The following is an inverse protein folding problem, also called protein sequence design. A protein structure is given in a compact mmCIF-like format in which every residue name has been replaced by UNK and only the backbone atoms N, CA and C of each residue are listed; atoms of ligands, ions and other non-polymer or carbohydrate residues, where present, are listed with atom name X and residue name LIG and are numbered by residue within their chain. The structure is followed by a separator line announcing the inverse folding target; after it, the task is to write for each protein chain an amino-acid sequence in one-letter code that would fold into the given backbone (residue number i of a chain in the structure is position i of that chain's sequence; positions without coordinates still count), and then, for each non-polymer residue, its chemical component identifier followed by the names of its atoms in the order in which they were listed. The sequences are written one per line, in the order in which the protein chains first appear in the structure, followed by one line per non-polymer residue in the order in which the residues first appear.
data_IF_511701950973
#
_entry.id   IF_511701950973
#
_cell.length_a   1.000
_cell.length_b   1.000
_cell.length_c   1.000
_cell.angle_alpha   90.00
_cell.angle_beta   90.00
_cell.angle_gamma   90.00
#
_symmetry.space_group_name_H-M   'P 1'
#
loop_
_entity.id
_entity.type
_entity.pdbx_description
1 polymer ?
#
# COMPACT_ATOMS: atom_id res chain seq x y z
N UNK A 1 20.62 28.35 4.27
CA UNK A 1 20.47 28.26 3.16
C UNK A 1 20.53 26.51 3.00
N UNK A 2 21.22 25.73 2.27
CA UNK A 2 21.08 24.78 1.95
C UNK A 2 20.91 23.74 2.48
N UNK A 3 20.51 23.70 3.98
CA UNK A 3 20.32 22.83 4.84
C UNK A 3 18.84 22.82 4.77
N UNK A 4 18.43 24.18 4.95
CA UNK A 4 16.93 25.04 4.95
C UNK A 4 16.07 24.76 3.68
N UNK A 5 16.65 24.95 2.49
CA UNK A 5 16.38 24.42 1.08
C UNK A 5 16.20 22.86 1.00
N UNK A 6 17.11 22.32 1.63
CA UNK A 6 17.10 20.93 1.44
C UNK A 6 15.52 20.30 2.25
N UNK A 7 15.17 20.81 3.26
CA UNK A 7 14.16 20.83 4.53
C UNK A 7 13.17 20.93 3.91
N UNK A 8 12.85 22.40 3.12
CA UNK A 8 11.68 22.47 2.12
C UNK A 8 11.79 21.82 1.19
N UNK A 9 12.54 21.19 0.20
CA UNK A 9 12.20 20.57 -0.53
C UNK A 9 12.20 19.57 -0.10
N UNK A 10 12.17 18.63 0.99
CA UNK A 10 11.61 17.44 1.71
C UNK A 10 10.39 17.15 1.96
N UNK A 11 9.73 18.57 2.56
CA UNK A 11 8.05 18.46 2.90
C UNK A 11 7.68 18.76 1.58
N UNK A 12 7.97 19.70 0.68
CA UNK A 12 7.39 19.55 -0.86
C UNK A 12 7.08 18.38 -1.46
N UNK A 13 8.45 17.42 -1.06
CA UNK A 13 8.48 16.16 -1.57
C UNK A 13 7.59 15.56 -1.13
N UNK A 14 7.65 15.08 0.37
CA UNK A 14 6.61 14.53 0.58
C UNK A 14 5.06 14.68 0.70
N UNK A 15 4.70 16.11 0.40
CA UNK A 15 3.48 16.77 0.37
C UNK A 15 2.88 16.45 -1.37
N UNK A 16 4.30 16.52 -1.92
CA UNK A 16 3.39 15.92 -3.26
C UNK A 16 3.44 14.49 -3.96
N UNK A 17 4.47 13.52 -2.97
CA UNK A 17 4.03 12.36 -3.01
C UNK A 17 2.69 12.16 -2.12
N UNK A 18 2.80 12.28 -1.05
CA UNK A 18 0.93 11.83 -0.45
C UNK A 18 -0.30 12.47 -1.13
N UNK A 19 -0.25 13.51 -2.19
CA UNK A 19 -1.19 13.76 -3.04
C UNK A 19 -1.42 13.53 -3.86
N UNK A 20 -0.24 12.49 -4.45
CA UNK A 20 -0.04 11.40 -5.88
C UNK A 20 -0.80 10.49 -6.12
N UNK A 21 -2.30 10.17 -6.11
CA UNK A 21 -3.05 9.08 -6.34
C UNK A 21 -2.73 7.60 -6.64
N UNK A 22 -1.26 7.50 -7.19
CA UNK A 22 -1.13 6.45 -8.32
C UNK A 22 0.31 6.16 -7.03
N UNK A 23 0.48 6.46 -6.10
CA UNK A 23 1.71 6.57 -5.28
C UNK A 23 1.13 5.84 -3.89
N UNK A 24 1.76 4.79 -3.73
CA UNK A 24 0.86 3.77 -2.47
C UNK A 24 2.23 3.41 -1.60
N UNK A 25 3.65 3.18 -2.21
CA UNK A 25 4.77 2.87 -1.93
C UNK A 25 6.04 4.07 -1.17
N UNK A 26 5.87 4.25 0.43
CA UNK A 26 6.43 5.37 0.74
C UNK A 26 7.29 5.45 1.07
N UNK A 27 7.98 3.82 1.44
CA UNK A 27 9.11 3.38 1.69
C UNK A 27 11.05 3.87 1.48
N UNK A 28 10.48 4.50 0.19
CA UNK A 28 11.47 5.48 -0.34
C UNK A 28 12.10 6.76 0.03
N UNK A 29 10.50 7.60 0.79
CA UNK A 29 10.96 8.49 1.23
C UNK A 29 11.61 8.50 2.78
N UNK A 30 10.93 7.35 3.57
CA UNK A 30 11.19 6.80 4.81
C UNK A 30 13.14 7.06 4.85
N UNK A 31 13.53 6.49 3.91
CA UNK A 31 14.88 6.06 3.66
C UNK A 31 16.13 7.16 3.01
N UNK A 32 15.04 8.66 2.73
CA UNK A 32 15.98 9.73 3.19
C UNK A 32 16.26 10.57 4.30
N UNK A 33 18.07 10.31 4.18
CA UNK A 33 18.41 11.72 5.38
C UNK A 33 17.47 12.75 5.42
N UNK A 34 17.30 13.22 4.81
CA UNK A 34 16.14 14.49 4.71
C UNK A 34 15.05 14.59 5.08
N UNK A 35 14.27 13.33 4.66
CA UNK A 35 12.75 13.18 5.82
C UNK A 35 13.52 12.66 7.25
N UNK A 36 14.62 11.62 7.31
CA UNK A 36 14.70 11.41 8.63
C UNK A 36 14.97 12.74 9.38
N UNK A 37 15.73 13.56 9.24
CA UNK A 37 15.56 14.92 9.93
C UNK A 37 14.24 16.07 9.96
N UNK A 38 13.36 15.75 8.90
CA UNK A 38 11.98 16.22 8.90
C UNK A 38 11.21 15.84 10.31
N UNK A 39 12.09 14.74 11.48
CA UNK A 39 11.44 14.35 12.59
C UNK A 39 11.45 15.43 13.56
N UNK A 40 12.76 15.88 13.72
CA UNK A 40 13.29 17.31 14.82
C UNK A 40 12.50 18.54 14.35
N UNK A 41 12.22 18.85 12.86
CA UNK A 41 11.97 19.92 12.36
C UNK A 41 10.47 20.32 12.29
N UNK A 42 9.57 18.86 11.81
CA UNK A 42 8.02 18.77 11.54
C UNK A 42 7.73 17.14 12.33
N UNK A 43 7.87 17.29 13.73
CA UNK A 43 7.18 15.76 13.92
C UNK A 43 5.84 15.34 13.30
N UNK A 44 4.83 16.31 13.29
CA UNK A 44 3.64 15.93 12.89
C UNK A 44 3.33 15.51 11.40
N UNK A 45 4.24 15.99 10.47
CA UNK A 45 4.49 15.16 9.09
C UNK A 45 5.11 14.51 8.93
N UNK A 46 6.13 14.17 9.81
CA UNK A 46 6.89 12.51 9.88
C UNK A 46 6.06 11.37 10.89
N UNK A 47 5.10 11.85 11.64
CA UNK A 47 3.84 11.29 12.16
C UNK A 47 2.99 10.86 10.79
N UNK A 48 2.85 11.75 10.45
CA UNK A 48 1.32 11.22 9.02
C UNK A 48 2.02 10.29 7.89
N UNK A 49 3.51 10.53 7.96
CA UNK A 49 3.79 9.93 6.67
C UNK A 49 4.26 8.46 7.17
N UNK A 50 4.17 8.31 8.69
CA UNK A 50 4.54 6.86 9.17
C UNK A 50 3.25 6.36 9.29
N UNK A 51 1.80 6.94 9.77
CA UNK A 51 0.87 6.32 9.45
C UNK A 51 0.46 5.84 8.06
N UNK A 52 0.61 6.60 7.13
CA UNK A 52 0.57 6.07 5.51
C UNK A 52 1.55 4.74 4.84
N UNK A 53 2.52 5.04 6.15
CA UNK A 53 3.56 3.58 5.79
C UNK A 53 3.00 2.18 6.84
N UNK A 54 2.52 2.86 8.08
CA UNK A 54 2.32 1.22 8.31
C UNK A 54 1.22 1.85 9.40
N UNK A 55 0.42 2.82 9.21
CA UNK A 55 -0.91 3.32 10.01
C UNK A 55 -1.76 2.45 9.53
N UNK A 56 -3.27 1.97 9.94
CA UNK A 56 -4.76 2.14 8.99
C UNK A 56 -5.55 2.97 9.17
N UNK A 57 -6.76 2.88 8.57
CA UNK A 57 -7.69 4.33 8.75
C UNK A 57 -7.96 4.43 10.01
N UNK A 58 -7.97 4.17 11.21
CA UNK A 58 -8.54 4.53 12.61
C UNK A 58 -7.32 5.16 13.00
N UNK A 59 -6.12 5.07 12.68
CA UNK A 59 -4.65 5.67 13.28
C UNK A 59 -4.81 7.21 12.60
N UNK A 60 -5.45 6.86 11.08
CA UNK A 60 -5.60 8.62 10.45
C UNK A 60 -6.89 9.27 10.69
N UNK A 61 -7.91 8.89 11.63
CA UNK A 61 -9.35 8.97 12.46
C UNK A 61 -8.49 10.06 13.44
N UNK A 62 -7.75 9.18 13.96
CA UNK A 62 -7.38 9.70 15.36
C UNK A 62 -6.44 10.76 15.44
N UNK A 63 -5.66 10.47 14.38
CA UNK A 63 -4.82 12.14 13.62
C UNK A 63 -5.15 13.41 13.97
N UNK A 64 -6.18 12.87 13.10
CA UNK A 64 -7.14 13.93 12.43
C UNK A 64 -8.11 14.90 13.74
N UNK A 65 -8.51 13.84 14.47
CA UNK A 65 -9.24 14.19 15.59
C UNK A 65 -7.99 14.77 16.43
N UNK A 66 -6.72 14.73 16.80
CA UNK A 66 -5.74 15.71 17.35
C UNK A 66 -5.76 16.65 16.88
N UNK A 67 -5.50 16.31 15.51
CA UNK A 67 -4.48 17.76 14.75
C UNK A 67 -5.69 18.66 13.57
N UNK A 68 -6.42 19.23 13.55
CA UNK A 68 -7.63 19.05 12.90
C UNK A 68 -7.21 20.57 12.11
N UNK A 69 -5.94 21.55 12.18
CA UNK A 69 -5.70 21.99 11.82
C UNK A 69 -4.40 21.78 10.81
N UNK A 70 -4.35 21.29 11.24
CA UNK A 70 -2.55 20.36 10.16
C UNK A 70 -3.26 20.28 8.76
N UNK A 71 -4.17 20.15 8.31
CA UNK A 71 -4.73 19.59 7.18
C UNK A 71 -4.75 20.78 6.43
N UNK A 72 -4.68 21.98 6.96
CA UNK A 72 -5.32 23.40 6.00
C UNK A 72 -3.71 24.09 6.01
N UNK A 73 -3.20 23.70 7.05
CA UNK A 73 -1.84 24.21 7.25
C UNK A 73 -0.77 23.90 6.94
N UNK A 74 -0.53 22.33 6.75
CA UNK A 74 0.90 22.29 6.54
C UNK A 74 0.82 21.82 4.88
N UNK A 75 -0.53 20.56 5.00
CA UNK A 75 -0.80 19.93 3.66
C UNK A 75 -1.52 20.77 2.51
N UNK A 76 -2.10 22.27 2.83
CA UNK A 76 -3.08 22.57 2.09
C UNK A 76 -3.73 22.31 0.88
N UNK A 77 -4.29 21.08 1.65
CA UNK A 77 -5.50 20.82 0.36
C UNK A 77 -6.55 20.59 1.17
N UNK A 78 -7.30 21.33 -0.08
CA UNK A 78 -8.42 21.56 0.22
C UNK A 78 -9.65 20.27 0.18
N UNK A 79 -9.15 19.40 -0.23
CA UNK A 79 -10.05 17.68 -0.58
C UNK A 79 -9.72 16.67 0.69
N UNK A 80 -10.15 17.09 1.86
CA UNK A 80 -9.85 16.07 2.73
C UNK A 80 -10.24 14.34 2.77
N UNK A 81 -11.42 14.41 1.47
CA UNK A 81 -11.61 13.25 1.10
C UNK A 81 -10.59 12.71 -0.08
N UNK A 82 -10.15 13.57 -0.32
CA UNK A 82 -9.20 12.37 -1.21
C UNK A 82 -8.22 11.76 -0.76
N UNK A 83 -7.33 12.34 0.68
CA UNK A 83 -6.56 11.69 1.22
C UNK A 83 -7.45 10.70 2.72
N UNK A 84 -8.57 10.72 2.68
CA UNK A 84 -9.88 9.49 2.74
C UNK A 84 -10.06 8.44 2.44
N UNK A 85 -9.91 8.81 0.74
CA UNK A 85 -10.37 7.68 0.00
C UNK A 85 -8.74 7.22 -0.10
N UNK A 86 -7.38 8.04 -0.15
CA UNK A 86 -6.31 7.21 -0.18
C UNK A 86 -5.87 6.51 1.17
N UNK A 87 -6.39 6.13 2.19
CA UNK A 87 -5.85 5.86 3.23
C UNK A 87 -6.96 4.75 3.40
N UNK A 88 -8.41 4.58 2.95
CA UNK A 88 -8.95 3.73 2.48
C UNK A 88 -8.35 2.61 1.77
N UNK A 89 -8.27 3.05 0.77
CA UNK A 89 -7.17 2.15 -0.33
C UNK A 89 -5.90 1.42 0.44
N UNK A 90 -5.23 2.12 1.13
CA UNK A 90 -3.94 1.87 1.75
C UNK A 90 -4.83 0.89 2.77
N UNK A 91 -5.52 0.83 3.61
CA UNK A 91 -5.72 0.05 4.46
C UNK A 91 -6.38 -1.23 3.91
N UNK A 92 -6.84 -1.22 2.77
CA UNK A 92 -7.55 -2.67 1.92
C UNK A 92 -6.50 -3.06 1.46
N UNK A 93 -5.58 -2.67 0.76
CA UNK A 93 -3.89 -3.27 0.50
C UNK A 93 -3.20 -4.03 2.10
N UNK A 94 -3.43 -3.06 2.67
CA UNK A 94 -2.26 -4.07 4.50
C UNK A 94 -3.56 -5.24 4.61
N UNK A 95 -5.03 -5.09 4.21
CA UNK A 95 -5.42 -6.34 4.88
C UNK A 95 -5.56 -7.48 3.40
N UNK A 96 -5.05 -6.81 2.45
CA UNK A 96 -4.79 -8.25 1.09
C UNK A 96 -3.38 -8.36 1.41
N UNK A 97 -2.70 -7.81 2.17
CA UNK A 97 -1.41 -8.03 2.58
C UNK A 97 -1.32 -9.80 3.03
N UNK A 98 -2.05 -9.88 4.12
CA UNK A 98 -2.58 -10.91 5.09
C UNK A 98 -3.62 -11.90 5.03
N UNK A 99 -4.55 -11.69 3.91
CA UNK A 99 -5.45 -12.79 3.31
C UNK A 99 -5.95 -12.64 1.68
N UNK A 100 -5.42 -13.33 1.17
CA UNK A 100 -6.27 -13.30 -0.27
C UNK A 100 -7.15 -13.27 -0.99
N UNK A 101 -8.14 -13.59 0.34
CA UNK A 101 -9.34 -13.88 -0.17
C UNK A 101 -10.27 -12.93 1.15
N UNK A 102 -10.72 -12.10 0.84
CA UNK A 102 -11.36 -10.87 2.21
C UNK A 102 -12.81 -10.90 1.85
N UNK A 103 -13.53 -10.96 2.92
CA UNK A 103 -15.34 -10.85 3.62
C UNK A 103 -15.70 -9.44 3.00
N UNK A 104 -16.38 -9.11 1.99
CA UNK A 104 -16.91 -7.85 2.55
C UNK A 104 -17.91 -7.05 3.50
N UNK A 105 -17.89 -7.89 4.33
CA UNK A 105 -18.62 -7.97 5.92
C UNK A 105 -17.36 -7.00 6.57
N UNK A 106 -15.90 -7.76 6.78
CA UNK A 106 -14.81 -7.85 7.12
C UNK A 106 -13.97 -6.17 6.60
N UNK A 107 -14.22 -6.53 5.40
CA UNK A 107 -13.77 -4.73 4.51
C UNK A 107 -14.57 -4.00 5.02
N UNK A 108 -16.18 -4.04 4.84
CA UNK A 108 -16.70 -2.71 5.29
C UNK A 108 -16.70 -2.05 6.84
N UNK A 109 -16.76 -3.35 7.31
CA UNK A 109 -16.04 -2.85 8.79
C UNK A 109 -14.71 -1.91 8.89
N UNK A 110 -13.92 -2.22 8.53
CA UNK A 110 -11.92 -1.62 8.19
C UNK A 110 -12.60 -0.50 7.34
N UNK A 111 -12.93 -0.10 6.72
CA UNK A 111 -12.80 1.26 6.00
C UNK A 111 -14.13 1.79 6.34
N UNK A 112 -14.86 1.48 7.25
CA UNK A 112 -16.35 1.90 7.77
C UNK A 112 -17.32 2.72 6.90
N UNK A 113 -17.59 2.16 5.62
CA UNK A 113 -18.24 1.97 4.71
C UNK A 113 -19.80 1.13 5.32
N UNK A 114 -20.84 1.80 5.17
CA UNK A 114 -22.29 1.45 5.80
C UNK A 114 -23.09 0.90 4.39
N UNK A 115 -22.63 1.54 3.70
CA UNK A 115 -23.58 0.74 2.47
C UNK A 115 -22.14 0.06 1.28
N UNK A 116 -23.32 -1.29 0.98
CA UNK A 116 -22.26 -2.72 0.23
C UNK A 116 -22.06 -1.69 -1.16
N UNK A 117 -22.99 -1.07 -1.93
CA UNK A 117 -22.61 -0.38 -3.18
C UNK A 117 -21.89 0.29 -3.29
N UNK A 118 -21.57 1.42 -1.90
CA UNK A 118 -20.25 2.33 -2.14
C UNK A 118 -19.21 1.66 -1.78
N UNK A 119 -19.02 0.73 -1.65
CA UNK A 119 -18.31 -0.37 -1.25
C UNK A 119 -17.61 -1.06 -2.30
N UNK A 120 -18.95 -1.21 -2.98
CA UNK A 120 -18.31 -2.30 -4.68
C UNK A 120 -17.90 -0.83 -5.27
N UNK A 121 -18.52 0.50 -5.47
CA UNK A 121 -17.80 1.67 -6.18
C UNK A 121 -16.31 2.06 -5.72
N UNK A 122 -16.31 1.91 -3.99
CA UNK A 122 -14.88 1.89 -4.16
C UNK A 122 -14.02 1.16 -4.58
N UNK A 123 -14.12 -0.09 -4.27
CA UNK A 123 -13.58 -1.68 -4.84
C UNK A 123 -12.81 -1.26 -6.24
N UNK A 124 -13.92 -0.96 -7.26
CA UNK A 124 -13.75 -0.32 -8.63
C UNK A 124 -12.96 0.27 -8.61
N UNK A 125 -12.83 1.82 -7.77
CA UNK A 125 -12.07 2.71 -7.77
C UNK A 125 -10.40 2.01 -7.23
N UNK A 126 -10.39 1.62 -6.19
CA UNK A 126 -9.44 1.03 -5.92
C UNK A 126 -8.67 0.00 -7.09
N UNK A 127 -9.26 -0.96 -7.70
CA UNK A 127 -8.78 -2.00 -8.97
C UNK A 127 -8.41 -0.52 -10.38
N UNK A 128 -8.72 0.32 -10.62
CA UNK A 128 -8.99 1.60 -11.70
C UNK A 128 -7.35 1.87 -10.71
N UNK A 129 -7.39 2.35 -9.43
CA UNK A 129 -5.91 3.03 -9.16
C UNK A 129 -4.81 2.30 -9.36
N UNK A 130 -4.91 1.53 -9.70
CA UNK A 130 -3.88 0.01 -9.43
C UNK A 130 -3.72 -0.13 -8.28
N UNK A 131 -4.30 0.27 -7.07
CA UNK A 131 -4.20 -0.55 -5.48
C UNK A 131 -3.94 -1.78 -5.27
N UNK A 132 -4.65 -2.62 -5.68
CA UNK A 132 -5.41 -4.24 -5.81
C UNK A 132 -5.76 -4.41 -7.37
N UNK A 133 -5.53 -6.00 -7.53
CA UNK A 133 -5.99 -6.48 -8.82
C UNK A 133 -6.56 -8.44 -8.01
N UNK A 134 -8.40 -7.72 -8.52
CA UNK A 134 -8.98 -8.87 -7.84
C UNK A 134 -10.45 -9.40 -8.78
N UNK A 135 -11.00 -10.12 -7.94
CA UNK A 135 -12.31 -10.08 -8.31
C UNK A 135 -13.07 -10.69 -7.35
N UNK A 136 -14.09 -9.68 -7.48
CA UNK A 136 -15.41 -9.53 -6.36
C UNK A 136 -16.12 -10.90 -6.83
N UNK A 137 -16.51 -11.68 -5.81
CA UNK A 137 -17.51 -12.85 -5.60
C UNK A 137 -18.58 -12.49 -4.74
N UNK A 138 -19.44 -11.73 -6.05
CA UNK A 138 -20.70 -11.28 -5.19
C UNK A 138 -21.64 -12.44 -4.59
N UNK A 139 -21.88 -13.80 -5.30
CA UNK A 139 -22.34 -14.76 -4.39
C UNK A 139 -21.83 -14.89 -3.36
N UNK A 140 -20.60 -15.11 -3.08
CA UNK A 140 -19.93 -15.06 -1.42
C UNK A 140 -19.65 -13.90 -0.68
N UNK A 141 -20.01 -13.22 -1.20
CA UNK A 141 -19.58 -11.84 -0.64
C UNK A 141 -18.57 -11.93 -0.06
N UNK A 142 -17.09 -11.87 -1.27
CA UNK A 142 -15.95 -12.40 -0.80
C UNK A 142 -14.82 -11.18 -2.19
N UNK A 143 -14.19 -10.74 -1.85
CA UNK A 143 -12.54 -10.02 -2.74
C UNK A 143 -11.97 -11.14 -2.87
N UNK A 144 -11.38 -11.54 -3.60
CA UNK A 144 -10.25 -12.55 -4.54
C UNK A 144 -8.73 -11.55 -4.51
N UNK A 145 -8.32 -11.20 -4.01
CA UNK A 145 -7.17 -10.39 -4.74
C UNK A 145 -6.35 -11.59 -5.66
N UNK A 146 -5.35 -10.99 -6.42
CA UNK A 146 -4.57 -11.94 -7.16
C UNK A 146 -3.22 -10.97 -6.54
N UNK A 147 -3.39 -9.25 -7.17
CA UNK A 147 -2.28 -8.56 -6.88
C UNK A 147 -2.83 -7.36 -5.98
N UNK A 148 -1.74 -7.20 -5.12
CA UNK A 148 -1.88 -5.79 -4.16
C UNK A 148 -0.50 -4.96 -4.64
N UNK A 149 -0.28 -3.92 -4.15
CA UNK A 149 0.56 -3.06 -4.42
C UNK A 149 1.30 -2.72 -2.95
N UNK A 150 2.28 -3.73 -3.05
CA UNK A 150 2.82 -3.60 -1.58
C UNK A 150 3.50 -2.08 -0.76
N UNK A 151 2.75 -1.79 0.43
CA UNK A 151 3.01 -0.93 0.88
C UNK A 151 4.73 -0.35 1.51
N UNK A 152 5.18 -1.61 2.02
CA UNK A 152 6.95 -1.55 2.37
C UNK A 152 7.45 -3.02 1.77
N UNK A 153 8.60 -3.05 1.21
CA UNK A 153 8.86 -4.00 0.80
C UNK A 153 10.49 -4.08 1.94
N UNK A 154 10.47 -4.92 2.57
CA UNK A 154 11.60 -5.54 3.44
C UNK A 154 11.93 -6.83 3.13
N UNK A 155 12.95 -6.90 4.10
CA UNK A 155 13.88 -8.26 3.55
C UNK A 155 12.83 -9.47 4.06
N UNK A 156 11.89 -9.49 4.98
CA UNK A 156 10.95 -10.64 4.32
C UNK A 156 10.88 -10.98 3.23
N UNK A 157 9.91 -10.15 2.79
CA UNK A 157 9.26 -9.99 1.30
C UNK A 157 10.58 -10.49 0.02
N UNK A 158 11.53 -9.90 0.53
CA UNK A 158 12.68 -10.82 -0.27
C UNK A 158 12.92 -11.98 -0.63
N UNK A 159 12.95 -12.28 1.00
CA UNK A 159 13.35 -13.06 1.55
C UNK A 159 12.17 -15.01 0.82
N UNK A 160 10.91 -13.83 0.57
CA UNK A 160 9.67 -14.84 -0.09
C UNK A 160 10.21 -14.97 -1.26
N UNK A 161 10.33 -13.59 -2.13
CA UNK A 161 10.76 -13.81 -3.25
C UNK A 161 11.54 -14.96 -3.67
N UNK A 162 12.84 -14.71 -3.05
CA UNK A 162 13.84 -16.16 -3.16
C UNK A 162 13.73 -17.32 -3.37
N UNK A 163 12.80 -16.92 -2.05
CA UNK A 163 12.20 -18.97 -2.16
C UNK A 163 11.48 -19.02 -3.35
N UNK A 164 10.42 -18.13 -3.36
CA UNK A 164 9.31 -18.35 -4.45
C UNK A 164 10.69 -19.21 -6.30
N UNK A 165 11.39 -18.34 -6.20
CA UNK A 165 12.07 -17.63 -7.31
C UNK A 165 13.38 -19.38 -7.50
N UNK A 166 13.54 -19.48 -6.02
CA UNK A 166 14.39 -21.10 -6.10
C UNK A 166 13.36 -22.02 -6.74
N UNK A 167 11.87 -21.94 -5.53
CA UNK A 167 11.39 -23.42 -6.30
C UNK A 167 11.16 -23.40 -8.05
N UNK A 168 10.78 -22.01 -8.21
CA UNK A 168 10.40 -22.21 -9.78
C UNK A 168 11.39 -22.24 -10.83
N UNK A 169 12.80 -21.81 -10.42
CA UNK A 169 13.78 -22.30 -11.11
C UNK A 169 14.37 -24.49 -10.96
N UNK A 170 14.12 -24.35 -9.87
CA UNK A 170 13.81 -26.59 -9.37
C UNK A 170 13.27 -26.83 -10.27
N UNK A 171 11.72 -25.68 -10.43
CA UNK A 171 10.76 -26.55 -11.27
C UNK A 171 11.13 -26.91 -12.55
N UNK A 172 11.35 -25.51 -13.17
CA UNK A 172 12.59 -25.72 -14.63
C UNK A 172 12.78 -26.37 -14.89
N UNK A 173 14.23 -26.70 -14.20
CA UNK A 173 15.01 -27.44 -14.04
C UNK A 173 14.55 -29.10 -14.05
N UNK A 174 13.97 -29.58 -13.07
CA UNK A 174 13.03 -30.77 -12.39
C UNK A 174 12.65 -31.38 -14.44
N UNK A 175 11.98 -30.38 -15.13
CA UNK A 175 11.01 -30.21 -15.94
C UNK A 175 12.42 -30.67 -17.63
N UNK A 176 13.21 -29.92 -17.66
CA UNK A 176 14.62 -29.58 -18.09
C UNK A 176 14.91 -31.58 -18.58
N UNK A 177 14.99 -31.85 -17.05
CA UNK A 177 15.74 -32.78 -16.96
C UNK A 177 14.75 -34.13 -17.43
N UNK A 178 13.40 -34.03 -16.89
CA UNK A 178 12.69 -35.13 -17.41
C UNK A 178 12.29 -35.00 -18.70
N UNK A 179 12.37 -34.21 -19.08
CA UNK A 179 12.42 -33.86 -20.45
C UNK A 179 13.43 -34.56 -21.69
N UNK A 180 14.53 -34.03 -20.82
CA UNK A 180 15.83 -35.21 -21.84
C UNK A 180 15.82 -36.68 -21.15
N UNK A 181 15.35 -36.95 -20.12
CA UNK A 181 14.96 -38.30 -19.80
C UNK A 181 13.78 -39.23 -20.73
N UNK A 182 13.24 -38.75 -21.06
CA UNK A 182 11.84 -39.12 -21.95
C UNK A 182 12.80 -39.08 -23.59
N UNK A 183 13.39 -38.72 -24.28
CA UNK A 183 14.02 -38.71 -25.44
C UNK A 183 15.16 -39.51 -25.21
N UNK A 184 15.89 -39.78 -24.38
CA UNK A 184 16.61 -41.24 -24.12
C UNK A 184 16.32 -42.09 -24.23
N UNK A 185 15.64 -42.27 -23.50
CA UNK A 185 14.37 -43.54 -23.40
C UNK A 185 13.73 -44.05 -24.21
N UNK A 186 13.21 -43.17 -25.36
CA UNK A 186 12.78 -43.50 -26.62
C UNK A 186 12.94 -44.18 -27.53
N UNK A 187 14.66 -44.15 -27.66
CA UNK A 187 15.80 -45.29 -28.67
C UNK A 187 15.66 -46.52 -27.76
#
# INVERSE_FOLDING_TARGET
MAAEDAQNNARECVRSTILNPQLFCFDHLLRLSAVDNLKETDPLLFEMLSIFVYGSLSHYQCFIAAHPTFLRDELRVEDKQTLETKIKQLTLISMAEKTQTISLLELAKDLDISDNEDLELFLIDAIHANAIQGKINEIGAELVVNFYQQRVFESAQWNQLHTRLGGLLDNVRWFRDSMQSVVEGGE
#
